data_IF_416622347274
#
_entry.id   IF_416622347274
#
_cell.length_a   1.000
_cell.length_b   1.000
_cell.length_c   1.000
_cell.angle_alpha   90.00
_cell.angle_beta   90.00
_cell.angle_gamma   90.00
#
_symmetry.space_group_name_H-M   'P 1'
#
loop_
_entity.id
_entity.type
_entity.pdbx_description
1 polymer ?
#
# COMPACT_ATOMS: atom_id res chain seq x y z
N UNK A 1 12.25 9.04 1.94
CA UNK A 1 11.60 8.19 1.61
C UNK A 1 10.67 8.77 1.27
N UNK A 2 10.33 8.49 -0.79
CA UNK A 2 9.14 8.63 -1.04
C UNK A 2 7.38 7.99 -1.15
N UNK A 3 7.41 7.27 -0.23
CA UNK A 3 6.59 5.91 -0.38
C UNK A 3 5.16 7.17 0.13
N UNK A 4 5.06 8.05 1.23
CA UNK A 4 3.90 9.02 1.47
C UNK A 4 3.42 9.88 -0.04
N UNK A 5 4.00 9.81 -0.98
CA UNK A 5 3.71 10.38 -2.01
C UNK A 5 2.09 10.09 -2.89
N UNK A 6 2.14 8.90 -2.57
CA UNK A 6 0.68 8.37 -2.88
C UNK A 6 -0.33 8.50 -1.97
N UNK A 7 -0.33 9.01 -1.02
CA UNK A 7 -1.23 9.70 -0.23
C UNK A 7 -1.61 11.20 -0.68
N UNK A 8 -0.81 12.26 -1.55
CA UNK A 8 -1.14 13.08 -2.16
C UNK A 8 -1.70 12.85 -3.63
N UNK A 9 -1.71 11.92 -4.08
CA UNK A 9 -2.25 11.81 -5.35
C UNK A 9 -3.72 11.55 -4.92
N UNK A 10 -3.99 10.27 -3.92
CA UNK A 10 -5.27 9.85 -2.94
C UNK A 10 -5.95 10.84 -2.73
N UNK A 11 -5.15 12.42 -1.77
CA UNK A 11 -6.35 13.51 -1.41
C UNK A 11 -6.58 14.48 -2.60
N UNK A 12 -5.61 14.16 -3.95
CA UNK A 12 -5.99 14.99 -5.16
C UNK A 12 -7.34 14.42 -5.67
N UNK A 13 -7.11 13.13 -5.94
CA UNK A 13 -7.99 11.77 -6.66
C UNK A 13 -9.68 12.49 -6.07
N UNK A 14 -9.30 12.27 -4.60
CA UNK A 14 -10.51 12.06 -3.99
C UNK A 14 -11.01 13.77 -3.52
N UNK A 15 -10.48 14.40 -3.88
CA UNK A 15 -11.02 16.27 -4.24
C UNK A 15 -10.48 17.51 -3.16
N UNK A 16 -9.78 16.41 -2.41
CA UNK A 16 -9.02 17.19 -0.97
C UNK A 16 -8.24 17.84 -0.91
N UNK A 17 -8.35 19.13 -1.90
CA UNK A 17 -7.32 19.80 -2.41
C UNK A 17 -6.48 20.95 -1.35
N UNK A 18 -7.07 21.21 -0.39
CA UNK A 18 -6.36 22.01 0.67
C UNK A 18 -5.44 21.14 1.21
N UNK A 19 -5.80 19.76 1.92
CA UNK A 19 -5.12 18.86 2.40
C UNK A 19 -4.08 17.94 1.37
N UNK A 20 -3.98 17.92 0.17
CA UNK A 20 -3.05 17.84 -0.63
C UNK A 20 -2.06 18.77 -1.13
N UNK A 21 -2.40 20.01 -0.97
CA UNK A 21 -1.71 21.07 -0.81
C UNK A 21 -1.23 21.78 0.05
N UNK A 22 -1.20 21.20 0.91
CA UNK A 22 -0.82 21.03 2.41
C UNK A 22 0.53 20.08 2.88
N UNK A 23 -0.28 18.83 2.11
CA UNK A 23 1.09 17.71 2.03
C UNK A 23 1.95 18.07 1.32
N UNK A 24 1.93 18.12 0.21
CA UNK A 24 2.46 19.06 -0.87
C UNK A 24 3.54 20.03 -0.62
N UNK A 25 2.71 21.16 0.20
CA UNK A 25 3.61 22.36 0.68
C UNK A 25 4.34 21.96 2.11
N UNK A 26 4.37 21.07 2.74
CA UNK A 26 5.23 20.22 3.99
C UNK A 26 6.06 19.88 3.78
N UNK A 27 5.93 18.93 2.31
CA UNK A 27 6.67 18.43 1.98
C UNK A 27 7.87 18.31 0.98
N UNK A 28 7.36 19.80 0.54
CA UNK A 28 8.15 20.70 -0.29
C UNK A 28 8.89 21.65 0.37
N UNK A 29 8.33 22.88 2.05
CA UNK A 29 9.37 22.79 2.68
C UNK A 29 10.35 22.46 3.62
N UNK A 30 9.93 20.82 3.88
CA UNK A 30 10.67 19.89 4.90
C UNK A 30 11.89 19.81 3.82
N UNK A 31 11.78 19.27 2.74
CA UNK A 31 12.96 19.34 1.33
C UNK A 31 13.97 20.24 1.23
N UNK A 32 13.19 22.03 1.31
CA UNK A 32 13.83 23.25 1.03
C UNK A 32 14.55 23.07 2.40
N UNK A 33 13.88 22.90 3.42
CA UNK A 33 15.01 23.16 4.96
C UNK A 33 16.21 22.55 4.77
N UNK A 34 15.96 20.92 4.32
CA UNK A 34 16.85 20.06 4.58
C UNK A 34 17.56 20.40 3.24
N UNK A 35 17.81 21.45 2.40
CA UNK A 35 18.39 21.49 1.39
C UNK A 35 18.99 22.79 1.47
N UNK A 36 19.03 23.85 2.57
CA UNK A 36 19.61 24.73 3.32
C UNK A 36 20.41 24.23 4.24
N UNK A 37 20.07 23.15 4.98
CA UNK A 37 21.14 22.78 6.08
C UNK A 37 21.94 22.09 5.69
N UNK A 38 21.75 21.43 5.00
CA UNK A 38 22.50 20.27 4.08
C UNK A 38 22.40 19.77 2.46
N UNK A 39 22.91 20.96 1.86
CA UNK A 39 22.96 21.11 0.28
C UNK A 39 23.29 19.77 -0.14
N UNK A 40 24.98 19.61 -0.09
CA UNK A 40 25.20 18.46 -0.66
C UNK A 40 24.18 16.96 -0.40
N UNK A 41 24.21 16.49 0.75
CA UNK A 41 23.17 15.25 0.91
C UNK A 41 22.13 15.75 0.37
N UNK A 42 21.42 16.55 0.31
CA UNK A 42 20.30 16.87 -0.77
C UNK A 42 20.44 16.56 -2.03
N UNK A 43 21.55 17.02 -2.69
CA UNK A 43 21.79 16.88 -4.28
C UNK A 43 22.30 15.30 -4.34
N UNK A 44 22.86 14.86 -3.43
CA UNK A 44 23.52 13.87 -3.43
C UNK A 44 22.17 12.89 -3.12
N UNK A 45 21.03 12.75 -2.52
CA UNK A 45 19.93 12.13 -2.73
C UNK A 45 19.02 12.49 -3.60
N UNK A 46 18.63 13.19 -4.51
CA UNK A 46 17.73 13.54 -4.94
C UNK A 46 18.58 13.20 -6.57
N UNK A 47 19.73 13.78 -6.85
CA UNK A 47 20.14 13.24 -8.18
C UNK A 47 21.12 12.06 -8.21
N UNK A 48 21.42 11.55 -7.59
CA UNK A 48 22.23 10.27 -7.61
C UNK A 48 21.61 9.73 -6.66
N UNK A 49 21.54 8.99 -5.56
CA UNK A 49 21.02 7.90 -4.85
C UNK A 49 19.60 7.36 -4.89
N UNK A 50 18.38 8.46 -4.98
CA UNK A 50 17.21 8.49 -5.73
C UNK A 50 17.27 7.41 -6.86
N UNK A 51 18.01 7.87 -8.21
CA UNK A 51 17.63 7.16 -9.48
C UNK A 51 18.11 5.82 -8.90
N UNK A 52 19.56 5.73 -8.54
CA UNK A 52 20.41 4.39 -8.40
C UNK A 52 19.58 3.50 -7.56
N UNK A 53 18.34 2.78 -7.74
CA UNK A 53 18.15 2.11 -6.92
C UNK A 53 19.11 0.58 -6.44
N UNK A 54 19.92 0.69 -6.97
CA UNK A 54 20.96 -0.62 -7.04
C UNK A 54 21.75 -0.60 -5.85
N UNK A 55 22.15 0.86 -5.50
CA UNK A 55 22.74 1.18 -4.55
C UNK A 55 21.92 0.49 -2.98
N UNK A 56 20.69 0.77 -2.68
CA UNK A 56 19.81 0.59 -1.77
C UNK A 56 19.63 -0.72 -1.42
N UNK A 57 19.74 -1.77 -2.38
CA UNK A 57 20.04 -3.34 -1.89
C UNK A 57 19.90 -4.31 -2.94
N UNK A 58 19.94 -5.20 -3.08
CA UNK A 58 19.62 -6.11 -4.34
C UNK A 58 18.23 -6.00 -4.23
N UNK A 59 17.27 -6.10 -4.93
CA UNK A 59 15.97 -5.96 -5.46
C UNK A 59 15.18 -7.13 -4.96
N UNK A 60 16.00 -8.21 -5.20
CA UNK A 60 15.37 -9.63 -4.78
C UNK A 60 15.58 -9.63 -3.45
N UNK A 61 16.27 -9.01 -2.31
CA UNK A 61 16.71 -9.09 -0.88
C UNK A 61 15.00 -9.39 -0.36
N UNK A 62 15.01 -10.38 0.47
CA UNK A 62 13.92 -10.41 1.35
C UNK A 62 13.20 -9.81 2.12
N UNK A 63 13.63 -8.85 2.39
CA UNK A 63 13.28 -8.11 3.38
C UNK A 63 12.22 -7.02 2.23
N UNK A 64 12.38 -7.06 1.12
CA UNK A 64 11.55 -5.88 -0.14
C UNK A 64 10.29 -6.60 -0.34
N UNK A 65 9.67 -6.26 0.42
CA UNK A 65 7.80 -7.04 0.58
C UNK A 65 7.14 -5.75 -0.88
N UNK A 66 7.74 -5.51 -1.59
CA UNK A 66 6.92 -4.75 -2.89
C UNK A 66 7.10 -5.54 -4.11
N UNK A 67 5.65 -5.05 -5.27
CA UNK A 67 5.74 -6.01 -6.45
C UNK A 67 7.09 -6.14 -7.07
N UNK A 68 7.75 -4.91 -7.03
CA UNK A 68 9.05 -4.92 -8.34
C UNK A 68 10.21 -6.26 -7.46
N UNK A 69 10.01 -5.93 -5.75
CA UNK A 69 11.00 -7.27 -4.72
C UNK A 69 10.28 -8.85 -5.36
N UNK A 70 9.32 -8.97 -5.19
CA UNK A 70 8.39 -10.22 -5.72
C UNK A 70 8.47 -10.72 -7.41
N UNK A 71 9.16 -9.51 -8.10
CA UNK A 71 8.82 -9.87 -9.57
C UNK A 71 10.81 -10.33 -9.37
N UNK A 72 11.13 -9.30 -9.19
CA UNK A 72 12.90 -9.81 -8.90
C UNK A 72 13.61 -10.79 -8.55
N UNK A 73 12.93 -11.57 -7.42
CA UNK A 73 12.66 -13.07 -6.99
C UNK A 73 12.64 -14.22 -7.67
N UNK A 74 12.00 -13.92 -9.15
CA UNK A 74 11.70 -14.70 -10.30
C UNK A 74 13.27 -15.01 -10.97
N UNK A 75 14.18 -14.27 -10.58
CA UNK A 75 15.84 -14.24 -11.02
C UNK A 75 15.58 -14.10 -12.93
N UNK A 76 14.76 -13.53 -13.24
CA UNK A 76 14.41 -13.50 -15.06
C UNK A 76 14.34 -12.09 -15.61
N UNK A 77 15.35 -11.16 -15.79
CA UNK A 77 15.60 -9.71 -16.02
C UNK A 77 14.20 -9.38 -17.01
N UNK A 78 14.60 -10.11 -18.02
CA UNK A 78 13.41 -9.76 -19.24
C UNK A 78 11.80 -9.94 -18.91
N UNK A 79 11.57 -11.40 -18.33
CA UNK A 79 10.22 -10.78 -17.45
C UNK A 79 10.16 -9.83 -16.29
N UNK A 80 11.11 -9.66 -15.98
CA UNK A 80 10.75 -8.17 -14.60
C UNK A 80 10.44 -7.06 -15.28
N UNK A 81 10.84 -6.39 -16.42
CA UNK A 81 10.47 -5.41 -16.95
C UNK A 81 9.32 -5.44 -17.59
N UNK A 82 8.85 -7.10 -18.21
CA UNK A 82 7.40 -6.57 -18.28
C UNK A 82 6.55 -6.85 -16.85
N UNK A 83 6.73 -7.48 -16.15
CA UNK A 83 5.72 -8.05 -15.29
C UNK A 83 5.80 -7.32 -14.01
N UNK A 84 6.86 -6.17 -13.78
CA UNK A 84 6.57 -5.51 -13.03
C UNK A 84 5.65 -4.17 -13.15
N UNK A 85 6.09 -3.64 -14.35
CA UNK A 85 4.68 -2.00 -14.46
C UNK A 85 3.67 -2.78 -14.73
N UNK A 86 2.99 -4.36 -14.96
CA UNK A 86 2.32 -4.58 -15.28
C UNK A 86 1.32 -5.03 -14.16
N UNK A 87 1.97 -5.43 -13.22
CA UNK A 87 1.55 -5.80 -11.84
C UNK A 87 1.28 -4.37 -11.25
N UNK A 88 1.81 -3.66 -11.23
CA UNK A 88 1.46 -2.09 -10.69
C UNK A 88 0.68 -1.92 -11.07
N UNK A 89 0.81 -1.11 -12.32
CA UNK A 89 -0.84 -0.86 -13.04
C UNK A 89 -1.90 -1.60 -12.27
N UNK A 90 -1.92 -2.79 -11.99
CA UNK A 90 -3.29 -3.85 -12.13
C UNK A 90 -2.82 -3.54 -10.43
N UNK A 91 -2.27 -3.25 -9.93
CA UNK A 91 -2.36 -2.85 -8.59
C UNK A 91 -2.94 -1.47 -8.10
N UNK A 92 -2.42 -0.54 -9.31
CA UNK A 92 -3.06 1.06 -9.17
C UNK A 92 -4.39 0.79 -9.73
N UNK A 93 -4.70 0.37 -10.79
CA UNK A 93 -6.15 0.06 -11.07
C UNK A 93 -7.54 -0.33 -10.23
N UNK A 94 -7.05 -1.75 -9.53
CA UNK A 94 -7.65 -2.36 -8.45
C UNK A 94 -7.61 -0.56 -7.27
N UNK A 95 -6.80 -0.46 -6.65
CA UNK A 95 -6.58 0.80 -5.98
C UNK A 95 -8.00 1.73 -6.39
N UNK A 96 -7.72 2.20 -7.79
CA UNK A 96 -8.39 3.26 -8.05
C UNK A 96 -10.00 3.03 -8.04
N UNK A 97 -10.39 1.69 -8.73
CA UNK A 97 -11.89 1.11 -8.61
C UNK A 97 -12.10 0.78 -7.21
N UNK A 98 -11.43 0.11 -6.29
CA UNK A 98 -11.71 0.15 -4.85
C UNK A 98 -12.20 1.64 -4.09
N UNK A 99 -11.39 2.52 -4.37
CA UNK A 99 -11.53 3.86 -4.36
C UNK A 99 -12.72 4.74 -4.57
N UNK A 100 -13.00 4.52 -6.10
CA UNK A 100 -14.12 5.03 -6.68
C UNK A 100 -15.47 4.20 -6.11
N UNK A 101 -15.56 3.07 -5.19
CA UNK A 101 -16.19 2.26 -4.40
C UNK A 101 -16.46 3.14 -2.98
N UNK A 102 -16.05 3.46 -2.53
CA UNK A 102 -16.19 3.91 -0.56
C UNK A 102 -16.29 5.10 -1.18
N UNK A 103 -17.10 5.19 0.28
CA UNK A 103 -17.87 6.68 0.78
C UNK A 103 -16.60 7.33 1.91
N UNK A 104 -16.28 6.18 2.94
CA UNK A 104 -15.17 6.28 4.18
C UNK A 104 -13.84 6.81 3.66
N UNK A 105 -13.30 8.18 4.72
CA UNK A 105 -11.87 8.44 4.57
C UNK A 105 -11.01 7.73 4.61
N UNK A 106 -11.27 6.50 6.26
CA UNK A 106 -10.25 5.63 6.43
C UNK A 106 -10.06 4.40 5.69
N UNK A 107 -11.17 4.00 5.03
CA UNK A 107 -10.64 3.00 4.33
C UNK A 107 -10.13 3.43 2.86
N UNK A 108 -10.19 4.85 2.21
CA UNK A 108 -9.47 5.30 1.85
C UNK A 108 -7.99 5.73 1.91
N UNK A 109 -7.41 5.49 2.95
CA UNK A 109 -6.44 5.89 3.92
C UNK A 109 -6.15 4.40 4.25
N UNK A 110 -6.78 3.61 4.24
CA UNK A 110 -6.04 1.86 4.33
C UNK A 110 -5.92 1.25 3.33
N UNK A 111 -6.38 1.49 2.37
CA UNK A 111 -6.25 1.06 0.61
C UNK A 111 -4.91 1.83 -0.17
N UNK A 112 -4.89 3.25 -0.01
CA UNK A 112 -3.73 3.86 0.08
C UNK A 112 -2.46 3.55 0.62
N UNK A 113 -2.85 2.85 1.76
CA UNK A 113 -1.32 2.41 2.38
C UNK A 113 -0.98 1.41 1.91
N UNK A 114 -1.91 -0.02 1.79
CA UNK A 114 -1.50 -0.71 1.14
C UNK A 114 -1.05 -0.82 -0.10
N UNK A 115 -1.61 0.24 -1.07
CA UNK A 115 -1.04 0.14 -2.64
C UNK A 115 0.74 0.81 -2.37
N UNK A 116 0.09 1.50 -1.68
CA UNK A 116 1.52 2.60 -1.33
C UNK A 116 2.72 1.45 -1.17
N UNK A 117 2.37 0.16 -0.33
CA UNK A 117 3.39 -1.16 0.42
C UNK A 117 3.48 -1.18 -1.39
N UNK A 118 2.48 -1.77 -1.99
CA UNK A 118 2.70 -2.67 -3.64
C UNK A 118 3.96 -2.02 -4.31
N UNK A 119 3.22 -0.37 -4.83
CA UNK A 119 3.82 -0.03 -5.83
C UNK A 119 5.10 0.85 -5.46
N UNK A 120 5.63 1.09 -4.24
CA UNK A 120 6.76 1.62 -4.16
C UNK A 120 7.94 0.61 -4.75
N UNK A 121 8.87 1.10 -5.19
CA UNK A 121 10.73 0.76 -5.67
C UNK A 121 10.96 -0.79 -4.60
N UNK A 122 11.43 0.15 -3.42
CA UNK A 122 11.36 -0.71 -2.72
C UNK A 122 10.51 -0.72 -1.08
N UNK A 123 10.00 -1.47 -0.42
CA UNK A 123 9.02 -1.95 0.64
C UNK A 123 10.16 -2.39 1.36
N UNK A 124 10.62 -2.59 2.81
CA UNK A 124 10.83 -2.71 3.92
C UNK A 124 10.06 -3.34 4.44
N UNK A 125 9.91 -4.55 5.60
CA UNK A 125 9.18 -5.03 6.03
C UNK A 125 8.60 -4.12 7.37
N UNK A 126 9.33 -3.24 7.63
CA UNK A 126 9.31 -1.74 8.19
C UNK A 126 8.27 -1.17 8.02
N UNK A 127 7.82 -0.88 6.67
CA UNK A 127 7.13 -0.32 5.68
C UNK A 127 5.47 -0.79 6.01
N UNK A 128 5.58 -2.03 6.64
CA UNK A 128 4.47 -2.65 6.59
C UNK A 128 3.04 -2.20 7.81
N UNK A 129 3.67 -1.40 8.25
CA UNK A 129 2.88 -0.47 9.57
C UNK A 129 1.73 0.47 8.60
N UNK A 130 1.73 0.47 7.32
CA UNK A 130 0.88 0.98 6.60
C UNK A 130 -0.26 -0.47 6.20
N UNK A 131 0.04 -1.00 6.76
CA UNK A 131 -1.00 -2.27 6.78
C UNK A 131 -1.98 -2.01 7.48
N UNK A 132 -1.63 -1.25 9.39
CA UNK A 132 -2.37 -1.25 10.36
C UNK A 132 -3.66 -0.61 9.93
N UNK A 133 -3.77 0.77 9.58
CA UNK A 133 -5.49 0.81 9.39
C UNK A 133 -6.22 0.04 8.48
N UNK A 134 -6.25 -1.09 7.64
CA UNK A 134 -6.65 -1.53 7.24
C UNK A 134 -6.97 -2.93 7.97
N UNK A 135 -6.30 -3.39 9.26
CA UNK A 135 -6.41 -4.18 10.32
C UNK A 135 -7.30 -3.65 11.60
N UNK A 136 -7.17 -2.41 11.26
CA UNK A 136 -8.07 -1.42 12.20
C UNK A 136 -9.18 -1.55 11.60
N UNK A 137 -9.40 -1.02 10.57
CA UNK A 137 -11.01 -1.79 9.41
C UNK A 137 -12.00 -3.02 9.36
N UNK A 138 -10.70 -3.93 9.70
CA UNK A 138 -11.50 -5.33 10.12
C UNK A 138 -12.15 -5.58 11.47
N UNK A 139 -11.17 -5.05 12.31
CA UNK A 139 -11.78 -4.91 13.72
C UNK A 139 -13.16 -4.30 13.88
N UNK A 140 -12.91 -2.73 13.20
CA UNK A 140 -13.97 -2.20 13.56
C UNK A 140 -15.49 -2.59 12.82
N UNK A 141 -14.90 -3.06 11.45
CA UNK A 141 -16.27 -3.92 10.82
C UNK A 141 -16.67 -5.05 11.67
N UNK A 142 -16.17 -6.13 12.22
CA UNK A 142 -15.83 -7.14 13.06
C UNK A 142 -16.95 -6.81 14.52
N UNK A 143 -16.56 -5.62 15.07
CA UNK A 143 -17.33 -5.25 16.08
C UNK A 143 -18.59 -4.54 15.69
N UNK A 144 -18.85 -3.90 14.60
CA UNK A 144 -19.67 -3.66 14.30
C UNK A 144 -21.06 -4.73 13.98
N UNK A 145 -20.77 -6.26 13.43
CA UNK A 145 -21.24 -6.84 12.80
C UNK A 145 -21.98 -7.92 14.43
N UNK A 146 -23.18 -8.65 14.36
CA UNK A 146 -23.84 -9.18 15.08
C UNK A 146 -22.48 -10.17 15.88
N UNK A 147 -22.75 -10.10 17.40
CA UNK A 147 -21.78 -10.76 17.89
C UNK A 147 -21.46 -12.44 17.47
N UNK A 148 -22.46 -13.35 17.38
CA UNK A 148 -22.68 -14.68 17.07
C UNK A 148 -22.18 -14.66 15.42
N UNK A 149 -22.15 -13.67 14.68
CA UNK A 149 -22.24 -14.05 13.49
C UNK A 149 -20.95 -14.32 12.91
N UNK A 150 -21.03 -15.88 11.77
CA UNK A 150 -19.75 -16.31 10.80
C UNK A 150 -18.66 -14.80 10.33
N UNK A 151 -19.42 -13.58 10.23
CA UNK A 151 -18.57 -12.57 9.41
C UNK A 151 -17.60 -11.79 10.31
N UNK A 152 -18.44 -11.74 11.87
CA UNK A 152 -17.08 -10.88 12.91
C UNK A 152 -16.47 -12.34 13.00
N UNK A 153 -17.16 -13.31 12.98
CA UNK A 153 -15.63 -14.36 13.58
C UNK A 153 -14.07 -14.24 12.53
N UNK A 154 -14.54 -14.40 11.06
CA UNK A 154 -13.78 -14.01 9.95
C UNK A 154 -13.05 -12.73 9.93
N UNK A 155 -13.85 -11.49 10.24
CA UNK A 155 -13.05 -10.54 10.24
C UNK A 155 -12.25 -9.91 11.44
N UNK A 156 -12.76 -10.67 12.65
CA UNK A 156 -11.36 -10.50 13.64
C UNK A 156 -10.23 -11.92 13.27
N UNK A 157 -10.48 -13.13 12.90
CA UNK A 157 -9.45 -14.21 12.29
C UNK A 157 -8.84 -13.24 10.93
N UNK A 158 -9.19 -12.74 10.83
CA UNK A 158 -8.59 -12.06 9.12
C UNK A 158 -7.50 -11.08 10.06
N UNK A 159 -8.22 -10.13 11.04
CA UNK A 159 -6.83 -9.30 11.70
C UNK A 159 -6.25 -9.66 12.25
N UNK A 160 -6.53 -10.98 13.31
CA UNK A 160 -5.41 -11.56 14.06
C UNK A 160 -4.21 -12.08 13.46
N UNK A 161 -4.81 -13.33 12.50
CA UNK A 161 -4.06 -13.62 11.42
C UNK A 161 -2.74 -12.75 10.65
N UNK A 162 -3.49 -11.38 9.95
CA UNK A 162 -3.07 -10.66 9.41
C UNK A 162 -1.75 -9.65 10.18
N UNK A 163 -2.32 -9.58 11.75
CA UNK A 163 -1.09 -8.72 12.50
C UNK A 163 -0.34 -9.45 12.37
N UNK A 164 -0.48 -11.21 12.77
CA UNK A 164 0.60 -12.18 13.59
C UNK A 164 1.61 -12.55 12.37
N UNK A 165 0.99 -12.44 11.11
CA UNK A 165 2.17 -12.46 9.60
C UNK A 165 2.56 -11.02 9.57
N UNK A 166 2.66 -10.31 9.39
CA UNK A 166 2.91 -8.60 9.58
C UNK A 166 3.93 -9.22 10.61
N UNK A 167 3.86 -9.18 12.12
CA UNK A 167 4.88 -9.33 13.70
C UNK A 167 5.93 -10.58 12.91
N UNK A 168 5.58 -11.49 12.41
CA UNK A 168 6.50 -13.07 12.68
C UNK A 168 7.72 -13.05 11.67
N UNK A 169 8.28 -11.95 10.84
CA UNK A 169 9.24 -12.67 10.43
C UNK A 169 9.71 -13.39 9.81
N UNK A 170 8.55 -14.16 9.17
CA UNK A 170 8.37 -15.64 8.67
C UNK A 170 9.13 -15.67 7.33
N UNK A 171 8.71 -14.49 6.39
CA UNK A 171 9.96 -14.05 5.24
C UNK A 171 11.64 -14.56 5.60
N UNK A 172 12.02 -14.02 6.48
CA UNK A 172 13.42 -14.61 6.80
C UNK A 172 13.88 -15.99 6.60
N UNK A 173 12.66 -17.30 6.90
CA UNK A 173 12.90 -18.41 6.62
C UNK A 173 13.36 -18.56 5.30
N UNK A 174 13.30 -17.82 4.02
CA UNK A 174 13.59 -17.81 2.94
C UNK A 174 14.50 -16.95 2.42
N UNK A 175 15.50 -16.37 3.41
CA UNK A 175 16.64 -15.45 2.84
C UNK A 175 18.08 -16.47 2.60
N UNK A 176 18.28 -17.82 2.81
CA UNK A 176 19.10 -18.52 2.70
C UNK A 176 18.69 -19.29 1.15
N UNK A 177 17.44 -19.72 1.11
CA UNK A 177 16.80 -20.53 0.71
C UNK A 177 15.80 -20.01 -0.50
N UNK A 178 16.30 -19.33 -1.92
CA UNK A 178 15.21 -18.46 -2.57
C UNK A 178 14.80 -18.77 -3.73
N UNK A 179 14.75 -20.36 -4.15
CA UNK A 179 14.50 -21.01 -5.21
C UNK A 179 13.85 -21.69 -5.34
N UNK A 180 12.54 -22.03 -5.99
CA UNK A 180 11.48 -22.74 -6.41
C UNK A 180 10.59 -21.73 -5.89
N UNK A 181 8.61 -22.77 -5.81
CA UNK A 181 7.47 -22.22 -5.56
C UNK A 181 7.05 -21.91 -3.98
N UNK A 182 8.07 -22.55 -3.20
CA UNK A 182 7.14 -22.95 -1.86
C UNK A 182 8.43 -21.08 -1.43
N UNK A 183 9.99 -21.27 -2.09
CA UNK A 183 10.20 -19.64 -1.38
C UNK A 183 9.89 -19.25 -2.37
N UNK A 184 8.63 -18.60 -3.53
CA UNK A 184 8.33 -17.65 -4.06
C UNK A 184 6.73 -17.19 -3.03
N UNK A 185 6.28 -18.19 -2.99
CA UNK A 185 5.51 -18.31 -1.90
C UNK A 185 5.75 -17.30 -0.35
N UNK A 186 6.77 -18.24 0.11
CA UNK A 186 6.99 -18.18 1.35
C UNK A 186 7.80 -16.35 1.52
N UNK A 187 9.04 -16.14 0.42
CA UNK A 187 9.80 -14.96 0.74
C UNK A 187 8.36 -13.71 0.08
N UNK A 188 7.73 -14.32 -0.24
CA UNK A 188 6.41 -12.83 -0.65
C UNK A 188 5.36 -12.96 0.26
N UNK A 189 5.35 -13.50 1.21
CA UNK A 189 4.26 -13.67 2.29
C UNK A 189 3.79 -12.49 2.39
N UNK A 190 4.36 -11.53 2.76
CA UNK A 190 3.77 -9.90 3.01
C UNK A 190 3.04 -9.11 1.64
N UNK A 191 3.56 -9.16 0.40
CA UNK A 191 3.43 -8.96 -0.62
C UNK A 191 1.41 -9.77 -1.05
N UNK A 192 1.57 -11.04 -0.25
CA UNK A 192 0.30 -11.94 -0.25
C UNK A 192 -0.43 -11.18 0.61
N UNK A 193 -0.37 -11.18 1.66
CA UNK A 193 -1.13 -10.35 2.91
C UNK A 193 -1.54 -9.17 2.50
N UNK A 194 -0.40 -8.33 1.31
CA UNK A 194 -1.01 -6.65 1.20
C UNK A 194 -2.20 -6.84 -0.18
N UNK A 195 -1.74 -8.03 -1.32
CA UNK A 195 -2.50 -8.18 -1.95
C UNK A 195 -4.18 -8.77 -1.58
N UNK A 196 -4.63 -9.75 -0.53
CA UNK A 196 -5.39 -9.99 -0.27
C UNK A 196 -6.13 -8.75 0.90
N UNK A 197 -5.53 -8.06 1.35
CA UNK A 197 -6.54 -6.90 2.08
C UNK A 197 -6.37 -5.60 0.50
N UNK A 198 -6.11 -5.72 -0.25
CA UNK A 198 -6.38 -4.57 -1.17
C UNK A 198 -7.52 -5.17 -2.00
N UNK A 199 -7.28 -6.91 -1.76
CA UNK A 199 -8.86 -7.83 -2.86
C UNK A 199 -10.17 -7.22 -1.86
N UNK A 200 -9.66 -7.46 -0.93
CA UNK A 200 -11.07 -8.55 -0.03
C UNK A 200 -11.11 -7.75 1.22
N UNK A 201 -10.19 -6.25 1.49
CA UNK A 201 -10.78 -5.56 2.63
C UNK A 201 -12.11 -4.98 2.65
N UNK A 202 -13.41 -5.30 3.64
CA UNK A 202 -14.83 -4.41 3.40
C UNK A 202 -14.47 -3.47 3.27
N UNK A 203 -15.05 -2.37 2.27
CA UNK A 203 -15.10 -1.31 1.92
C UNK A 203 -16.90 -0.91 1.51
N UNK A 204 -17.35 0.02 2.96
CA UNK A 204 -18.68 0.37 2.88
C UNK A 204 -19.14 0.81 1.58
N UNK A 205 -19.90 0.60 0.44
CA UNK A 205 -20.01 1.02 -0.82
C UNK A 205 -20.94 2.22 -1.08
N UNK A 206 -20.67 2.94 -1.94
CA UNK A 206 -20.77 4.19 -2.29
C UNK A 206 -22.95 4.19 -2.47
N UNK A 207 -23.39 5.09 -0.66
CA UNK A 207 -24.24 5.37 -1.15
C UNK A 207 -25.02 6.04 -2.37
N UNK A 208 -25.97 5.36 -3.14
CA UNK A 208 -26.74 5.32 -4.34
C UNK A 208 -27.92 6.14 -4.09
N UNK A 209 -28.53 6.90 -2.57
CA UNK A 209 -29.31 7.42 -2.43
C UNK A 209 -29.29 8.94 -1.97
N UNK A 210 -28.22 9.21 -2.33
CA UNK A 210 -27.98 11.14 -2.13
C UNK A 210 -27.56 11.49 -3.62
N UNK A 211 -27.91 10.60 -4.73
CA UNK A 211 -28.33 11.22 -5.77
C UNK A 211 -30.24 11.37 -6.44
N UNK A 212 -30.77 10.48 -5.83
CA UNK A 212 -32.51 10.63 -6.04
C UNK A 212 -33.03 11.80 -5.92
N UNK A 213 -32.52 12.16 -4.57
CA UNK A 213 -33.43 13.74 -3.81
C UNK A 213 -33.06 14.94 -4.60
N UNK A 214 -31.83 15.01 -5.82
CA UNK A 214 -31.68 15.89 -6.49
C UNK A 214 -32.11 16.35 -7.80
N UNK A 215 -33.37 15.47 -7.77
CA UNK A 215 -34.43 15.20 -9.06
C UNK A 215 -35.78 15.13 -8.55
N UNK A 216 -35.77 16.70 -7.69
CA UNK A 216 -38.00 16.51 -8.04
C UNK A 216 -37.80 17.77 -8.70
N UNK A 217 -38.20 18.09 -9.53
CA UNK A 217 -38.31 19.77 -10.03
C UNK A 217 -39.71 20.33 -9.26
N UNK A 218 -39.13 21.37 -9.03
CA UNK A 218 -40.15 22.76 -8.19
C UNK A 218 -41.37 22.26 -9.32
N UNK A 219 -42.44 22.35 -8.73
CA UNK A 219 -44.20 22.60 -9.54
C UNK A 219 -43.97 23.76 -9.56
#
# INVERSE_FOLDING_TARGET
KLTPGIFIAYLALTRRWRAAATAAGSAAAATLLAAAVAPDATREFWFSALPNTDRVGVLAFISNQSLRGMVARLGQPELGDLLWPATVLLALLLWGWRLWRRTEVTAGLALTGIVGALVSPVTWIHHLVWLLPALVLLVDHALAAPAASRRRRRLLAAAVVGYLLACSGIVWLWELNSSGVLAFLGGNMYVWLSLALLLWLPVPPRDAAGERDAVVPAD
#
